data_IF_177419734652
#
_entry.id   IF_177419734652
#
_cell.length_a   1.000
_cell.length_b   1.000
_cell.length_c   1.000
_cell.angle_alpha   90.00
_cell.angle_beta   90.00
_cell.angle_gamma   90.00
#
_symmetry.space_group_name_H-M   'P 1'
#
loop_
_entity.id
_entity.type
_entity.pdbx_description
1 polymer ?
#
# COMPACT_ATOMS: atom_id res chain seq x y z
N UNK A 1 -31.05 -24.90 -20.76
CA UNK A 1 -29.04 -25.05 -20.61
C UNK A 1 -29.14 -23.33 -19.18
N UNK A 2 -29.01 -23.81 -18.37
CA UNK A 2 -28.95 -22.92 -17.31
C UNK A 2 -27.31 -22.19 -17.41
N UNK A 3 -26.97 -21.50 -17.76
CA UNK A 3 -25.28 -20.97 -17.62
C UNK A 3 -25.83 -20.07 -15.90
N UNK A 4 -25.07 -20.85 -14.61
CA UNK A 4 -24.71 -20.07 -13.52
C UNK A 4 -23.54 -19.12 -14.23
N UNK A 5 -23.81 -17.92 -13.99
CA UNK A 5 -22.73 -16.97 -13.82
C UNK A 5 -22.12 -17.16 -12.90
N UNK A 6 -20.53 -17.50 -12.65
CA UNK A 6 -19.99 -17.52 -12.24
C UNK A 6 -19.57 -15.98 -11.77
N UNK A 7 -20.16 -15.33 -10.61
CA UNK A 7 -19.36 -14.04 -10.07
C UNK A 7 -18.39 -14.36 -9.57
N UNK A 8 -17.06 -13.68 -9.70
CA UNK A 8 -15.93 -13.60 -9.25
C UNK A 8 -16.24 -12.84 -8.02
N UNK A 9 -16.25 -13.75 -6.67
CA UNK A 9 -15.83 -13.50 -5.42
C UNK A 9 -15.23 -12.57 -5.21
N UNK A 10 -15.31 -11.51 -5.39
CA UNK A 10 -14.52 -10.36 -4.80
C UNK A 10 -13.61 -10.70 -3.62
N UNK A 11 -12.88 -10.54 -4.13
CA UNK A 11 -11.35 -11.13 -2.63
C UNK A 11 -12.04 -10.41 -1.20
N UNK A 12 -12.27 -10.84 -0.46
CA UNK A 12 -12.56 -10.77 0.61
C UNK A 12 -11.49 -10.43 1.36
N UNK A 13 -10.79 -9.23 1.36
CA UNK A 13 -10.01 -8.95 1.86
C UNK A 13 -10.46 -8.41 3.16
N UNK A 14 -9.80 -9.22 4.21
CA UNK A 14 -9.93 -9.34 5.44
C UNK A 14 -9.37 -7.84 6.29
N UNK A 15 -9.84 -6.89 6.10
CA UNK A 15 -9.49 -5.88 5.95
C UNK A 15 -9.12 -6.14 7.90
N UNK A 16 -7.71 -5.76 8.49
CA UNK A 16 -7.48 -5.26 9.45
C UNK A 16 -8.51 -4.03 10.12
N UNK A 17 -8.73 -4.23 11.00
CA UNK A 17 -10.20 -3.67 11.44
C UNK A 17 -9.92 -1.98 11.73
N UNK A 18 -9.64 -1.42 10.25
CA UNK A 18 -10.03 0.02 9.87
C UNK A 18 -8.35 0.83 9.86
N UNK A 19 -7.65 0.00 10.22
CA UNK A 19 -6.39 0.43 10.23
C UNK A 19 -5.48 0.97 8.59
N UNK A 20 -5.26 2.54 8.67
CA UNK A 20 -5.07 2.53 7.19
C UNK A 20 -3.08 3.08 7.43
N UNK A 21 -2.43 3.02 6.58
CA UNK A 21 -0.99 2.87 6.30
C UNK A 21 -0.78 3.79 5.04
N UNK A 22 0.33 4.64 5.71
CA UNK A 22 0.98 5.26 4.86
C UNK A 22 2.64 5.08 4.54
N UNK A 23 2.98 4.99 2.98
CA UNK A 23 4.08 4.44 2.63
C UNK A 23 5.24 6.09 2.17
N UNK A 24 6.27 6.45 3.21
CA UNK A 24 6.91 7.51 3.38
C UNK A 24 8.42 7.02 2.54
N UNK A 25 8.87 8.02 1.95
CA UNK A 25 10.07 7.97 0.92
C UNK A 25 10.86 9.00 1.68
N UNK A 26 12.67 8.73 1.91
CA UNK A 26 13.38 9.60 2.07
C UNK A 26 13.65 10.28 1.08
N UNK A 27 13.66 11.59 1.72
CA UNK A 27 13.68 12.85 0.37
C UNK A 27 14.91 13.03 0.90
N UNK A 28 16.15 13.79 -0.90
CA UNK A 28 17.24 13.93 -0.36
C UNK A 28 17.45 15.71 -0.25
N UNK A 29 16.52 15.95 0.16
CA UNK A 29 16.08 17.58 0.75
C UNK A 29 15.51 17.96 1.73
N UNK A 30 14.50 16.99 1.74
CA UNK A 30 13.49 17.27 3.02
C UNK A 30 12.80 15.90 3.42
N UNK A 31 13.76 15.37 4.85
CA UNK A 31 13.23 14.30 5.60
C UNK A 31 12.58 13.52 4.72
N UNK A 32 11.75 12.68 4.98
CA UNK A 32 10.83 11.96 5.37
C UNK A 32 9.07 12.66 3.94
N UNK A 33 9.46 12.16 3.38
CA UNK A 33 7.98 12.71 2.21
C UNK A 33 7.28 11.65 1.54
N UNK A 34 5.88 11.57 1.53
CA UNK A 34 4.84 11.28 1.24
C UNK A 34 4.91 10.25 -0.11
N UNK A 35 4.59 8.56 -0.40
CA UNK A 35 5.14 8.57 -1.74
C UNK A 35 3.21 8.69 -1.71
N UNK A 36 3.22 9.22 -2.93
CA UNK A 36 1.82 9.79 -3.40
C UNK A 36 0.48 9.10 -3.50
N UNK A 37 1.07 8.06 -4.19
CA UNK A 37 0.19 6.65 -4.37
C UNK A 37 -0.71 6.68 -2.98
N UNK A 38 -0.22 6.56 -1.77
CA UNK A 38 -0.47 6.10 -0.22
C UNK A 38 -1.29 7.05 0.48
N UNK A 39 -1.24 8.13 -0.10
CA UNK A 39 -1.88 9.73 0.71
C UNK A 39 -2.99 9.23 0.80
N UNK A 40 -4.27 9.01 0.68
CA UNK A 40 -5.05 8.59 1.52
C UNK A 40 -5.12 7.88 2.48
N UNK A 41 -4.05 6.62 2.77
CA UNK A 41 -4.04 5.61 3.76
C UNK A 41 -4.55 4.56 3.06
N UNK A 42 -3.92 3.47 3.01
CA UNK A 42 -4.29 2.21 2.49
C UNK A 42 -3.90 0.92 3.68
N UNK A 43 -4.52 0.00 2.85
CA UNK A 43 -4.88 -1.25 4.35
C UNK A 43 -2.88 -1.60 4.02
N UNK A 44 -3.01 -2.46 5.36
CA UNK A 44 -1.33 -2.91 5.47
C UNK A 44 -0.85 -3.89 4.11
N UNK A 45 -1.53 -4.66 2.95
CA UNK A 45 -1.43 -5.85 2.19
C UNK A 45 -1.24 -4.89 1.21
N UNK A 46 -1.87 -3.78 0.78
CA UNK A 46 -1.76 -2.73 -0.32
C UNK A 46 -0.39 -1.92 -0.09
N UNK A 47 -0.29 -1.65 0.51
CA UNK A 47 1.04 -0.75 0.97
C UNK A 47 2.18 -1.80 0.85
N UNK A 48 2.41 -3.35 1.68
CA UNK A 48 3.30 -4.04 1.28
C UNK A 48 3.67 -3.84 -0.13
N UNK A 49 2.56 -4.20 -1.13
CA UNK A 49 3.00 -4.40 -2.37
C UNK A 49 3.41 -3.14 -2.97
N UNK A 50 2.72 -2.07 -2.28
CA UNK A 50 3.75 -0.77 -2.82
C UNK A 50 5.18 -0.50 -2.94
N UNK A 51 5.03 -1.00 -1.31
CA UNK A 51 6.65 -1.03 -0.47
C UNK A 51 7.72 -1.97 -1.64
N UNK A 52 7.23 -3.20 -2.01
CA UNK A 52 7.98 -4.28 -2.90
C UNK A 52 8.43 -3.26 -4.15
N UNK A 53 6.95 -3.04 -5.06
CA UNK A 53 7.18 -2.14 -6.27
C UNK A 53 8.38 -0.72 -6.73
N UNK A 54 7.78 -0.43 -5.00
CA UNK A 54 9.23 1.01 -5.14
C UNK A 54 10.29 0.42 -5.30
N UNK A 55 10.94 -0.95 -4.31
CA UNK A 55 12.08 -1.13 -4.64
C UNK A 55 12.73 -2.15 -5.55
N UNK A 56 11.53 -2.64 -5.93
CA UNK A 56 11.88 -3.65 -7.54
C UNK A 56 11.98 -2.55 -8.49
N UNK A 57 11.11 -1.98 -8.65
CA UNK A 57 10.92 -0.71 -10.26
C UNK A 57 11.45 0.95 -9.87
N UNK A 58 11.53 1.13 -8.68
CA UNK A 58 12.13 2.59 -8.46
C UNK A 58 13.74 2.61 -8.12
N UNK A 59 14.19 1.23 -7.61
CA UNK A 59 15.37 1.29 -7.53
C UNK A 59 16.01 2.07 -5.89
N UNK A 60 14.94 2.14 -5.02
CA UNK A 60 14.48 2.63 -4.10
C UNK A 60 15.12 2.26 -2.79
N UNK A 61 16.26 2.19 -2.23
CA UNK A 61 16.64 1.32 -1.00
C UNK A 61 15.29 1.01 0.37
N UNK A 62 15.49 -0.07 0.87
CA UNK A 62 14.19 -0.45 1.69
C UNK A 62 14.69 0.60 2.64
N UNK A 63 15.72 1.10 3.38
CA UNK A 63 16.45 1.58 4.39
C UNK A 63 15.56 3.32 4.10
N UNK A 64 15.34 3.40 2.89
CA UNK A 64 14.84 4.89 2.64
C UNK A 64 13.37 5.10 2.59
N UNK A 65 12.40 3.68 2.46
CA UNK A 65 11.31 3.49 2.85
C UNK A 65 10.47 3.14 4.13
N UNK A 66 9.77 3.83 4.25
CA UNK A 66 9.15 3.67 6.06
C UNK A 66 7.65 3.81 6.03
N UNK A 67 7.03 2.60 6.41
CA UNK A 67 5.27 2.45 6.54
C UNK A 67 5.03 2.49 7.87
N UNK A 68 4.09 3.88 7.83
CA UNK A 68 3.40 4.19 9.25
C UNK A 68 2.10 3.76 9.03
N UNK A 69 0.94 3.70 10.65
CA UNK A 69 -0.42 3.46 10.61
C UNK A 69 -0.20 4.88 10.83
N UNK A 70 -1.57 5.36 9.83
CA UNK A 70 -2.29 6.55 10.20
C UNK A 70 -3.75 6.14 11.28
N UNK A 71 -3.98 6.81 11.94
CA UNK A 71 -5.42 7.22 12.50
C UNK A 71 -6.02 8.28 11.96
N UNK A 72 -7.47 7.55 11.77
CA UNK A 72 -8.97 8.45 10.69
C UNK A 72 -8.61 9.47 11.45
#
# INVERSE_FOLDING_TARGET
>A
MNLKVFKPKEPELMTDEGKKYLLLEKSRSFGWDIVRETRYGLPLDEIKQIHAYQIKYRDISPKNLLIVPVED
#
